data_IF_776333434023
#
_entry.id   IF_776333434023
#
_cell.length_a   1.000
_cell.length_b   1.000
_cell.length_c   1.000
_cell.angle_alpha   90.00
_cell.angle_beta   90.00
_cell.angle_gamma   90.00
#
_symmetry.space_group_name_H-M   'P 1'
#
loop_
_entity.id
_entity.type
_entity.pdbx_description
1 polymer ?
#
# COMPACT_ATOMS: atom_id res chain seq x y z
N UNK A 1 -12.01 26.51 29.09
CA UNK A 1 -12.48 25.30 29.63
C UNK A 1 -11.94 24.13 28.98
N UNK A 2 -10.53 23.44 29.69
CA UNK A 2 -10.06 22.34 29.24
C UNK A 2 -10.25 21.30 29.62
N UNK A 3 -10.90 20.29 27.94
CA UNK A 3 -11.34 19.08 28.06
C UNK A 3 -10.20 17.90 28.19
N UNK A 4 -10.25 17.63 29.19
CA UNK A 4 -9.12 16.40 29.92
C UNK A 4 -9.50 14.96 28.81
N UNK A 5 -8.73 14.62 27.92
CA UNK A 5 -8.88 13.50 26.99
C UNK A 5 -7.82 12.46 27.89
N UNK A 6 -8.89 10.95 28.48
CA UNK A 6 -8.26 9.84 28.98
C UNK A 6 -7.50 9.53 28.06
N UNK A 7 -6.36 9.43 28.33
CA UNK A 7 -5.03 8.81 27.72
C UNK A 7 -5.19 7.34 28.36
N UNK A 8 -5.64 6.26 27.32
CA UNK A 8 -5.24 4.99 28.26
C UNK A 8 -4.08 4.83 28.26
N UNK A 9 -3.58 4.50 29.25
CA UNK A 9 -2.07 4.12 29.55
C UNK A 9 -1.98 3.02 28.40
N UNK A 10 -1.16 2.36 27.58
CA UNK A 10 -0.96 1.21 27.08
C UNK A 10 0.08 0.77 27.94
N UNK A 11 -0.22 0.04 29.16
CA UNK A 11 0.68 -0.72 30.01
C UNK A 11 1.67 -2.12 29.48
N UNK A 12 0.86 -2.17 28.32
CA UNK A 12 1.61 -3.40 27.22
C UNK A 12 2.37 -2.85 26.70
N UNK A 13 2.39 -2.10 25.62
CA UNK A 13 3.27 -0.61 25.26
C UNK A 13 4.68 -0.29 25.74
N UNK A 14 4.16 -0.19 26.75
CA UNK A 14 5.48 0.56 27.84
C UNK A 14 6.38 -0.68 28.26
N UNK A 15 5.95 -2.07 28.91
CA UNK A 15 6.40 -2.70 29.13
C UNK A 15 7.33 -3.17 27.95
N UNK A 16 6.61 -3.50 26.44
CA UNK A 16 7.55 -4.02 25.80
C UNK A 16 9.00 -3.16 25.24
N UNK A 17 8.24 -1.99 25.25
CA UNK A 17 9.34 -0.49 24.85
C UNK A 17 10.69 -0.32 25.87
N UNK A 18 10.24 -1.14 27.06
CA UNK A 18 11.46 -1.30 28.33
C UNK A 18 12.40 -2.20 27.82
N UNK A 19 13.75 -2.13 28.57
CA UNK A 19 14.81 -3.19 28.03
C UNK A 19 14.68 -4.29 28.72
N UNK A 20 13.89 -4.57 29.34
CA UNK A 20 13.73 -5.60 30.34
C UNK A 20 12.71 -7.02 29.50
N UNK A 21 11.38 -5.94 28.79
CA UNK A 21 10.70 -6.72 27.56
C UNK A 21 11.33 -6.68 26.68
N UNK A 22 11.66 -5.54 26.21
CA UNK A 22 12.39 -5.97 24.88
C UNK A 22 13.25 -7.09 24.07
N UNK A 23 13.81 -7.34 25.85
CA UNK A 23 14.44 -8.71 25.70
C UNK A 23 13.75 -10.08 26.19
N UNK A 24 13.02 -9.69 26.57
CA UNK A 24 12.07 -11.18 26.80
C UNK A 24 11.09 -11.35 25.31
N UNK A 25 10.72 -10.13 25.26
CA UNK A 25 10.00 -10.32 23.83
C UNK A 25 10.69 -10.91 22.45
N UNK A 26 12.07 -10.40 22.31
CA UNK A 26 12.90 -11.09 21.26
C UNK A 26 12.92 -12.91 21.86
N UNK A 27 12.99 -13.48 22.84
CA UNK A 27 12.88 -14.89 23.33
C UNK A 27 11.63 -15.39 23.11
N UNK A 28 10.59 -14.86 23.32
CA UNK A 28 9.09 -15.46 23.44
C UNK A 28 8.62 -15.54 22.04
N UNK A 29 8.96 -14.60 20.62
CA UNK A 29 8.61 -14.42 19.73
C UNK A 29 7.56 -13.24 19.84
N UNK A 30 7.37 -12.78 20.83
CA UNK A 30 6.30 -11.48 20.88
C UNK A 30 6.37 -10.69 19.56
N UNK A 31 5.70 -9.69 19.03
CA UNK A 31 6.02 -9.29 17.76
C UNK A 31 6.01 -7.98 18.19
N UNK A 32 7.01 -7.24 18.18
CA UNK A 32 7.56 -5.86 18.50
C UNK A 32 6.76 -4.97 17.78
N UNK A 33 5.87 -3.90 18.31
CA UNK A 33 5.21 -3.04 17.69
C UNK A 33 6.40 -2.11 16.79
N UNK A 34 5.93 -2.07 15.42
CA UNK A 34 6.63 -1.13 14.58
C UNK A 34 6.09 0.35 15.53
N UNK A 35 6.94 0.99 15.34
CA UNK A 35 7.09 3.05 15.36
C UNK A 35 6.60 3.62 14.35
N UNK A 36 5.49 3.72 13.74
CA UNK A 36 4.47 4.07 12.60
C UNK A 36 4.50 5.33 12.52
N UNK A 37 5.57 5.57 11.10
CA UNK A 37 5.60 6.96 10.52
C UNK A 37 4.50 7.67 10.26
N UNK A 38 4.49 9.15 10.98
CA UNK A 38 3.07 9.88 10.94
C UNK A 38 3.56 11.30 9.74
N UNK A 39 2.67 12.08 9.55
CA UNK A 39 3.11 12.84 8.97
C UNK A 39 4.04 14.20 9.75
N UNK A 40 4.82 14.89 8.99
CA UNK A 40 5.59 15.79 9.72
C UNK A 40 5.98 16.87 8.56
N UNK A 41 5.27 18.45 8.41
CA UNK A 41 5.69 19.49 7.69
C UNK A 41 7.15 19.38 7.68
N UNK A 42 7.09 19.36 6.24
CA UNK A 42 8.75 19.55 5.65
C UNK A 42 9.23 18.52 5.09
N UNK A 43 8.82 17.36 5.64
CA UNK A 43 9.37 16.21 5.64
C UNK A 43 8.58 15.11 4.12
N UNK A 44 9.59 14.83 3.27
CA UNK A 44 8.51 13.92 2.07
C UNK A 44 7.42 13.16 2.51
N UNK A 45 6.84 13.04 1.31
CA UNK A 45 5.44 12.07 2.09
C UNK A 45 5.73 10.77 2.03
N UNK A 46 6.81 9.77 1.38
CA UNK A 46 7.87 9.15 1.54
C UNK A 46 8.82 8.91 1.49
N UNK A 47 9.70 8.72 2.17
CA UNK A 47 11.32 8.12 2.19
C UNK A 47 11.92 7.29 1.06
N UNK A 48 11.46 7.29 -0.17
CA UNK A 48 12.09 6.47 -1.03
C UNK A 48 11.27 5.95 -2.10
N UNK A 49 11.77 5.27 -2.89
CA UNK A 49 11.08 4.64 -4.06
C UNK A 49 10.02 4.26 -4.23
N UNK A 50 9.35 4.57 -5.25
CA UNK A 50 7.59 4.15 -5.38
C UNK A 50 8.24 3.39 -7.09
N UNK A 51 8.32 1.66 -6.84
CA UNK A 51 7.58 0.73 -7.94
C UNK A 51 6.43 1.10 -8.14
N UNK A 52 6.17 1.37 -9.66
CA UNK A 52 4.80 1.26 -10.17
C UNK A 52 4.59 0.12 -11.50
N UNK A 53 4.15 -0.60 -11.28
CA UNK A 53 3.77 -1.76 -12.11
C UNK A 53 2.23 -2.17 -12.23
N UNK A 54 2.37 -2.93 -13.01
CA UNK A 54 0.89 -3.82 -13.48
C UNK A 54 0.84 -3.63 -15.05
N UNK A 55 -0.47 -3.70 -16.05
CA UNK A 55 -0.69 -3.35 -17.27
C UNK A 55 -1.89 -2.78 -16.77
N UNK A 56 -2.63 -1.62 -17.19
CA UNK A 56 -3.89 -1.31 -17.25
C UNK A 56 -3.76 0.19 -17.49
N UNK A 57 -5.12 1.15 -17.55
CA UNK A 57 -5.46 2.32 -18.44
C UNK A 57 -4.71 3.19 -17.26
N UNK A 58 -4.58 3.04 -16.08
CA UNK A 58 -4.00 3.76 -14.73
C UNK A 58 -2.18 3.96 -14.93
N UNK A 59 -1.62 3.79 -15.62
CA UNK A 59 -0.01 3.50 -15.11
C UNK A 59 0.46 5.17 -15.61
N UNK A 60 -0.01 5.05 -16.81
CA UNK A 60 0.49 6.94 -17.46
C UNK A 60 -0.08 8.16 -16.85
N UNK A 61 -1.67 7.76 -16.28
CA UNK A 61 -1.71 8.84 -15.68
C UNK A 61 -1.30 8.70 -14.42
N UNK A 62 -1.30 7.61 -13.35
CA UNK A 62 -0.83 7.59 -11.94
C UNK A 62 0.75 7.93 -12.08
N UNK A 63 1.81 7.68 -12.83
CA UNK A 63 2.51 8.54 -13.18
C UNK A 63 2.80 9.52 -13.19
N UNK A 64 1.98 10.07 -14.37
CA UNK A 64 1.87 11.82 -14.63
C UNK A 64 1.38 12.46 -13.19
N UNK A 65 0.77 12.03 -12.39
CA UNK A 65 0.03 12.82 -11.19
C UNK A 65 1.00 12.50 -10.06
N UNK A 66 1.87 11.82 -9.97
CA UNK A 66 2.80 11.72 -8.93
C UNK A 66 4.50 11.87 -8.86
N UNK A 67 4.65 11.77 -10.44
CA UNK A 67 6.46 12.61 -11.02
C UNK A 67 6.94 13.62 -9.91
N UNK A 68 6.13 14.48 -9.54
CA UNK A 68 6.34 15.88 -9.53
C UNK A 68 7.24 15.69 -8.22
N UNK A 69 6.34 14.84 -7.11
CA UNK A 69 6.77 14.81 -5.60
C UNK A 69 7.32 13.06 -5.14
N UNK A 70 7.05 12.42 -6.19
CA UNK A 70 7.62 11.07 -5.43
C UNK A 70 8.67 10.47 -6.59
N UNK A 71 9.76 9.66 -6.11
CA UNK A 71 10.74 9.26 -6.66
C UNK A 71 10.36 8.01 -7.31
N UNK A 72 9.39 7.90 -8.67
CA UNK A 72 8.80 6.99 -9.32
C UNK A 72 10.00 6.29 -10.07
N UNK A 73 9.81 4.70 -10.47
CA UNK A 73 10.19 3.38 -11.20
C UNK A 73 9.43 2.95 -11.34
N UNK A 74 9.70 2.49 -12.54
CA UNK A 74 9.28 1.20 -13.34
C UNK A 74 9.90 -0.48 -13.37
N UNK A 75 11.28 0.05 -13.04
CA UNK A 75 12.45 -0.89 -12.57
C UNK A 75 12.57 -1.59 -11.64
N UNK A 76 12.49 -3.18 -11.06
CA UNK A 76 12.41 -4.24 -10.33
C UNK A 76 13.66 -4.24 -9.86
N UNK A 77 14.61 -3.28 -10.01
CA UNK A 77 16.47 -3.41 -9.23
C UNK A 77 16.61 -3.98 -7.88
N UNK A 78 17.57 -3.42 -7.32
CA UNK A 78 17.93 -4.03 -6.07
C UNK A 78 17.99 -2.67 -5.26
N UNK A 79 17.32 -2.06 -5.27
CA UNK A 79 16.83 -0.90 -4.38
C UNK A 79 15.02 -1.09 -3.38
N UNK A 80 15.97 -0.82 -2.02
CA UNK A 80 14.97 -0.65 -1.17
C UNK A 80 13.47 0.41 -1.82
N UNK A 81 12.29 0.01 -1.66
CA UNK A 81 10.99 0.86 -2.13
C UNK A 81 10.15 1.18 -0.59
N UNK A 82 9.31 2.11 -0.85
CA UNK A 82 8.83 3.28 0.25
C UNK A 82 7.51 2.64 0.12
N UNK A 83 7.15 2.29 -1.07
CA UNK A 83 5.71 2.16 -2.05
C UNK A 83 5.58 0.88 -2.95
N UNK A 84 5.07 0.06 -3.45
CA UNK A 84 4.41 -0.40 -4.27
C UNK A 84 2.97 -0.01 -5.09
N UNK A 85 3.07 0.64 -6.03
CA UNK A 85 1.93 0.69 -6.90
C UNK A 85 1.36 -0.03 -8.24
N UNK A 86 0.46 -0.92 -8.07
CA UNK A 86 -0.25 -2.46 -8.81
C UNK A 86 -1.36 -1.57 -10.00
N UNK A 87 -1.04 -1.55 -11.10
CA UNK A 87 -2.47 -1.09 -11.90
C UNK A 87 -2.77 -2.73 -12.19
N UNK A 88 -3.98 -3.04 -11.85
CA UNK A 88 -4.85 -4.08 -11.88
C UNK A 88 -5.89 -3.72 -13.00
N UNK A 89 -5.56 -2.54 -13.54
CA UNK A 89 -7.11 -2.24 -13.80
C UNK A 89 -7.41 -3.09 -15.45
N UNK A 90 -6.27 -3.40 -16.19
CA UNK A 90 -6.05 -4.83 -17.32
C UNK A 90 -6.47 -6.20 -16.62
N UNK A 91 -6.42 -6.27 -15.66
CA UNK A 91 -7.12 -8.01 -15.47
C UNK A 91 -8.10 -8.02 -15.55
N UNK A 92 -8.52 -8.66 -16.52
CA UNK A 92 -10.16 -8.51 -17.14
C UNK A 92 -10.36 -10.49 -17.20
N UNK A 93 -9.92 -11.07 -16.26
CA UNK A 93 -10.41 -12.41 -16.63
C UNK A 93 -9.33 -13.22 -15.40
N UNK A 94 -10.03 -14.10 -14.34
CA UNK A 94 -9.76 -14.46 -13.16
C UNK A 94 -8.59 -15.44 -13.62
N UNK A 95 -8.01 -15.94 -15.08
CA UNK A 95 -6.51 -16.57 -15.00
C UNK A 95 -5.06 -15.37 -15.02
N UNK A 96 -5.94 -14.28 -15.03
CA UNK A 96 -5.00 -13.18 -15.28
C UNK A 96 -4.29 -12.77 -13.67
N UNK A 97 -4.95 -13.39 -12.87
CA UNK A 97 -4.86 -12.91 -11.12
C UNK A 97 -3.08 -13.15 -10.84
N UNK A 98 -2.96 -14.19 -11.68
CA UNK A 98 -1.27 -14.73 -11.82
C UNK A 98 -0.16 -13.42 -11.62
N UNK A 99 -0.48 -12.10 -12.56
CA UNK A 99 -0.04 -10.90 -12.58
C UNK A 99 0.32 -10.41 -11.10
N UNK A 100 -0.53 -10.68 -10.23
CA UNK A 100 -0.23 -10.07 -8.87
C UNK A 100 0.95 -10.50 -8.26
N UNK A 101 0.79 -12.03 -8.14
CA UNK A 101 2.03 -12.80 -7.77
C UNK A 101 3.20 -12.61 -8.62
N UNK A 102 3.40 -12.09 -9.89
CA UNK A 102 4.61 -11.99 -10.88
C UNK A 102 5.77 -10.45 -10.99
N UNK A 103 4.31 -9.84 -10.39
CA UNK A 103 5.25 -8.14 -9.59
C UNK A 103 4.93 -8.46 -8.47
N UNK A 104 4.66 -9.14 -7.59
CA UNK A 104 4.73 -8.68 -6.01
C UNK A 104 5.95 -9.54 -5.78
N UNK A 105 6.16 -11.06 -5.52
CA UNK A 105 6.83 -11.72 -4.93
C UNK A 105 8.80 -11.45 -5.08
N UNK A 106 8.91 -11.44 -5.98
CA UNK A 106 10.16 -10.81 -6.33
C UNK A 106 10.65 -9.48 -5.47
N UNK A 107 9.79 -8.50 -5.57
CA UNK A 107 10.07 -7.51 -4.63
C UNK A 107 9.69 -7.08 -3.31
N UNK A 108 8.32 -8.06 -2.97
CA UNK A 108 8.26 -8.10 -1.40
C UNK A 108 8.76 -7.56 -0.18
N UNK A 109 10.01 -8.40 -0.71
CA UNK A 109 11.21 -8.31 0.84
C UNK A 109 12.19 -6.99 0.26
N UNK A 110 11.72 -5.92 -0.66
CA UNK A 110 12.26 -5.19 -0.60
C UNK A 110 11.54 -4.06 -0.24
N UNK A 111 10.16 -4.25 0.19
CA UNK A 111 9.89 -2.91 0.85
C UNK A 111 10.43 -2.59 2.37
N UNK A 112 10.29 -1.79 2.61
CA UNK A 112 10.95 -0.63 3.34
C UNK A 112 10.06 -0.49 5.14
N UNK A 113 10.29 -0.94 6.09
CA UNK A 113 9.63 0.06 7.14
C UNK A 113 8.33 0.75 7.08
N UNK A 114 7.11 1.08 6.92
CA UNK A 114 6.21 1.83 7.11
C UNK A 114 5.85 1.98 5.78
N UNK A 115 6.19 1.02 4.90
CA UNK A 115 5.78 0.59 3.25
C UNK A 115 4.46 0.83 3.01
N UNK A 116 3.83 1.31 1.64
CA UNK A 116 2.71 1.36 1.27
C UNK A 116 2.53 0.34 0.06
N UNK A 117 1.67 -0.12 0.18
CA UNK A 117 1.00 -1.39 -0.80
C UNK A 117 -0.13 -0.31 -1.70
N UNK A 118 -0.88 -0.51 -2.52
CA UNK A 118 -1.53 -0.12 -3.26
C UNK A 118 -1.89 -0.75 -4.36
N UNK A 119 -2.84 -1.62 -4.43
CA UNK A 119 -3.86 -1.81 -5.93
C UNK A 119 -4.68 -1.28 -6.37
N UNK A 120 -4.86 -0.97 -7.40
CA UNK A 120 -5.49 -0.10 -8.70
C UNK A 120 -6.30 -0.79 -9.10
N UNK A 121 -7.87 -1.15 -9.55
CA UNK A 121 -9.09 -1.77 -10.04
C UNK A 121 -10.02 -1.06 -10.16
N UNK A 122 -10.35 -2.08 -11.35
CA UNK A 122 -11.96 -1.33 -12.09
C UNK A 122 -12.69 -1.44 -11.05
N UNK A 123 -13.59 -0.84 -10.59
CA UNK A 123 -14.90 -0.96 -9.74
C UNK A 123 -15.93 -1.94 -10.19
N UNK A 124 -15.60 -3.36 -9.68
CA UNK A 124 -16.37 -4.29 -10.51
C UNK A 124 -17.79 -4.84 -10.69
N UNK A 125 -18.43 -3.69 -10.06
CA UNK A 125 -20.17 -3.39 -10.73
C UNK A 125 -20.31 -2.79 -11.82
N UNK A 126 -19.58 -2.12 -12.60
CA UNK A 126 -19.22 -1.49 -13.49
C UNK A 126 -18.10 -2.26 -14.47
N UNK A 127 -17.88 -3.45 -14.41
CA UNK A 127 -17.10 -4.01 -15.48
C UNK A 127 -17.87 -4.40 -16.49
N UNK A 128 -16.96 -4.05 -17.80
CA UNK A 128 -17.56 -4.94 -18.96
C UNK A 128 -17.86 -5.94 -19.14
N UNK A 129 -17.14 -6.81 -18.54
CA UNK A 129 -17.68 -7.94 -18.73
C UNK A 129 -18.06 -9.00 -17.13
N UNK A 130 -18.64 -10.03 -16.57
CA UNK A 130 -18.32 -11.10 -15.89
C UNK A 130 -17.14 -11.70 -15.16
N UNK A 131 -16.70 -11.77 -16.01
CA UNK A 131 -14.83 -12.16 -16.02
C UNK A 131 -14.08 -11.22 -15.31
N UNK A 132 -14.29 -10.39 -15.61
CA UNK A 132 -13.67 -8.68 -15.45
C UNK A 132 -13.93 -8.37 -13.88
N UNK A 133 -15.44 -8.44 -14.01
CA UNK A 133 -16.17 -8.17 -12.25
C UNK A 133 -15.54 -9.47 -11.32
N UNK A 134 -15.48 -10.59 -12.05
CA UNK A 134 -14.77 -11.34 -10.65
C UNK A 134 -13.41 -11.32 -10.52
N UNK A 135 -12.70 -10.92 -11.52
CA UNK A 135 -11.13 -10.50 -11.81
C UNK A 135 -10.84 -9.62 -10.56
N UNK A 136 -11.32 -8.61 -11.05
CA UNK A 136 -11.62 -7.24 -10.17
C UNK A 136 -12.47 -7.47 -8.70
N UNK A 137 -12.80 -8.35 -8.14
CA UNK A 137 -13.59 -8.49 -7.08
C UNK A 137 -12.21 -9.34 -6.22
N UNK A 138 -11.76 -10.19 -6.72
CA UNK A 138 -10.84 -11.29 -6.34
C UNK A 138 -9.73 -10.06 -5.88
N UNK A 139 -9.45 -8.89 -6.11
CA UNK A 139 -8.15 -8.34 -5.75
C UNK A 139 -8.17 -8.13 -4.38
N UNK A 140 -9.98 -7.63 -3.58
CA UNK A 140 -9.66 -7.66 -2.17
C UNK A 140 -9.38 -8.91 -1.19
N UNK A 141 -9.60 -10.14 -1.59
CA UNK A 141 -9.13 -11.06 -0.80
C UNK A 141 -6.93 -11.20 -1.00
N UNK A 142 -7.00 -10.54 -2.48
CA UNK A 142 -5.22 -10.38 -1.80
C UNK A 142 -4.94 -8.94 -1.24
N UNK A 143 -5.50 -8.03 -1.49
CA UNK A 143 -5.12 -6.88 -0.97
C UNK A 143 -5.07 -7.26 0.72
N UNK A 144 -6.30 -7.81 1.01
CA UNK A 144 -6.73 -8.42 2.70
C UNK A 144 -5.49 -9.37 2.83
N UNK A 145 -5.37 -9.97 2.11
CA UNK A 145 -4.51 -11.27 2.97
C UNK A 145 -2.79 -10.75 3.10
N UNK A 146 -2.56 -9.89 1.82
CA UNK A 146 -1.09 -8.92 1.90
C UNK A 146 -1.07 -8.61 3.27
N UNK A 147 -2.35 -7.71 3.61
CA UNK A 147 -1.94 -6.50 4.77
C UNK A 147 -1.79 -7.45 6.12
N UNK A 148 -2.29 -8.44 6.22
CA UNK A 148 -1.81 -9.31 7.04
C UNK A 148 -0.48 -10.11 7.65
N UNK A 149 -0.15 -10.13 6.13
CA UNK A 149 1.33 -10.85 6.11
C UNK A 149 2.31 -9.87 5.98
N UNK A 150 1.83 -8.46 5.52
CA UNK A 150 3.12 -7.57 5.45
C UNK A 150 3.70 -7.64 7.63
N UNK A 151 4.68 -7.01 7.34
CA UNK A 151 5.69 -6.47 8.73
C UNK A 151 5.77 -5.20 8.81
N UNK A 152 6.67 -4.89 9.92
CA UNK A 152 7.59 -3.82 10.32
C UNK A 152 6.31 -2.39 9.87
N UNK A 153 5.03 -2.22 10.36
CA UNK A 153 4.05 -0.85 10.19
C UNK A 153 3.72 -0.94 8.43
N UNK A 154 3.74 -1.89 7.42
CA UNK A 154 3.92 -1.76 6.19
C UNK A 154 1.97 -2.09 6.02
N UNK A 155 1.23 -1.01 5.14
CA UNK A 155 -0.16 -1.29 4.69
C UNK A 155 -0.33 -1.78 2.95
N UNK A 156 -1.70 -2.41 3.36
CA UNK A 156 -1.68 -2.86 1.81
C UNK A 156 -3.25 -2.40 1.57
N UNK A 157 -3.80 -1.62 0.31
CA UNK A 157 -4.59 -1.02 0.30
C UNK A 157 -5.17 -0.89 -1.30
N UNK A 158 -6.64 -1.87 -1.44
CA UNK A 158 -7.04 -1.84 -3.00
C UNK A 158 -7.80 -0.02 -3.18
N UNK A 159 -8.02 0.15 -3.99
CA UNK A 159 -8.57 1.12 -4.62
C UNK A 159 -9.40 1.17 -5.89
N UNK A 160 -10.30 1.08 -5.92
CA UNK A 160 -11.47 1.28 -7.22
C UNK A 160 -11.69 2.40 -7.65
N UNK A 161 -11.15 2.16 -8.90
CA UNK A 161 -11.75 3.59 -9.59
C UNK A 161 -12.65 3.16 -11.07
N UNK A 162 -13.47 3.88 -10.95
CA UNK A 162 -14.47 3.92 -12.14
C UNK A 162 -14.32 3.91 -13.72
N UNK A 163 -14.63 2.68 -14.65
CA UNK A 163 -14.19 2.54 -15.86
C UNK A 163 -14.60 3.89 -16.39
N UNK A 164 -15.50 4.88 -16.05
CA UNK A 164 -15.85 6.12 -16.71
C UNK A 164 -14.97 6.91 -16.50
N UNK A 165 -14.16 7.32 -15.51
CA UNK A 165 -13.17 7.66 -15.51
C UNK A 165 -11.89 8.32 -16.64
N UNK A 166 -12.32 8.69 -17.53
CA UNK A 166 -11.39 9.11 -18.62
C UNK A 166 -10.90 10.03 -18.76
N UNK A 167 -9.61 10.50 -19.39
CA UNK A 167 -8.95 11.94 -19.35
C UNK A 167 -8.48 12.44 -18.39
N UNK A 168 -9.54 12.68 -17.13
CA UNK A 168 -8.90 13.56 -15.86
C UNK A 168 -8.48 12.71 -15.01
N UNK A 169 -7.79 12.59 -14.19
CA UNK A 169 -8.10 11.17 -13.20
C UNK A 169 -7.26 12.53 -12.17
N UNK A 170 -7.55 13.85 -11.72
CA UNK A 170 -7.17 14.21 -10.81
C UNK A 170 -7.98 13.53 -9.55
N UNK A 171 -9.86 13.18 -9.61
CA UNK A 171 -10.28 12.75 -8.89
C UNK A 171 -9.61 11.52 -8.03
N UNK A 172 -8.36 10.87 -8.72
CA UNK A 172 -7.80 9.78 -7.72
C UNK A 172 -6.73 10.16 -7.18
N UNK A 173 -5.91 11.40 -7.59
CA UNK A 173 -4.84 11.87 -6.44
C UNK A 173 -4.63 12.12 -5.76
N UNK A 174 -5.74 12.98 -4.76
CA UNK A 174 -6.04 13.20 -3.35
C UNK A 174 -5.98 11.50 -2.56
N UNK A 175 -6.81 10.29 -2.94
CA UNK A 175 -6.74 9.33 -2.35
C UNK A 175 -5.48 8.44 -2.36
N UNK A 176 -4.66 8.59 -3.85
CA UNK A 176 -3.31 8.11 -3.98
C UNK A 176 -2.34 8.59 -3.01
N UNK A 177 -2.06 10.25 -2.90
CA UNK A 177 -1.43 10.85 -2.40
C UNK A 177 -1.54 10.63 -0.74
N UNK A 178 -2.96 10.58 -0.19
CA UNK A 178 -3.06 10.26 0.89
C UNK A 178 -2.46 8.58 1.33
N UNK A 179 -2.84 7.69 0.60
CA UNK A 179 -2.44 6.58 0.88
C UNK A 179 -0.62 6.30 0.80
N UNK A 180 -0.25 7.28 0.11
CA UNK A 180 1.05 7.27 -0.17
C UNK A 180 1.97 8.41 0.41
N UNK A 181 1.43 8.21 1.85
CA UNK A 181 1.48 9.19 2.61
C UNK A 181 2.22 8.77 4.26
N UNK A 182 3.28 8.91 4.69
CA UNK A 182 3.62 8.20 6.02
C UNK A 182 3.94 9.87 7.42
#
# INVERSE_FOLDING_TARGET
MSKTSSQHSDRYGEFIESPFGNFLADKVGLPKPEKLRRYKAGEPALPGLVLVGGQGRLIDPVTSLLDADYDLTRDSGDSKYAAFVFDATGITKPEELHQLFDFFNPVMRKLAPNGRIVVLGTTPELAESTDEAIAQRGLEGFSRSVAKELRRGATAQLVYVSPKLSGDFTGLESTLRFLLSG
#
